data_IF_145550187234
#
_entry.id   IF_145550187234
#
_cell.length_a   1.000
_cell.length_b   1.000
_cell.length_c   1.000
_cell.angle_alpha   90.00
_cell.angle_beta   90.00
_cell.angle_gamma   90.00
#
_symmetry.space_group_name_H-M   'P 1'
#
loop_
_entity.id
_entity.type
_entity.pdbx_description
1 polymer ?
#
# COMPACT_ATOMS: atom_id res chain seq x y z
N UNK A 1 14.13 -6.29 9.62
CA UNK A 1 13.90 -5.14 8.53
C UNK A 1 11.90 -5.56 8.03
N UNK A 2 11.10 -5.39 8.04
CA UNK A 2 9.98 -5.82 7.44
C UNK A 2 9.96 -6.27 5.61
N UNK A 3 9.06 -6.45 5.33
CA UNK A 3 9.24 -7.38 3.72
C UNK A 3 8.84 -6.37 2.92
N UNK A 4 8.99 -5.67 1.62
CA UNK A 4 8.45 -4.92 1.14
C UNK A 4 6.85 -5.81 0.66
N UNK A 5 5.72 -5.39 1.42
CA UNK A 5 4.61 -6.20 0.45
C UNK A 5 3.94 -5.79 -1.32
N UNK A 6 4.96 -5.11 -1.92
CA UNK A 6 4.62 -5.48 -3.37
C UNK A 6 5.90 -5.82 -4.38
N UNK A 7 7.41 -5.80 -3.42
CA UNK A 7 8.16 -6.84 -4.69
C UNK A 7 8.93 -7.41 -4.10
N UNK A 8 8.27 -7.61 -2.32
CA UNK A 8 9.04 -8.51 -1.63
C UNK A 8 10.64 -8.56 -1.23
N UNK A 9 10.75 -7.35 -1.75
CA UNK A 9 12.44 -6.43 -1.19
C UNK A 9 12.75 -6.83 0.39
N UNK A 10 13.89 -6.62 0.51
CA UNK A 10 14.16 -6.55 2.29
C UNK A 10 15.35 -5.35 2.46
N UNK A 11 15.46 -4.43 0.96
CA UNK A 11 16.13 -3.31 1.26
C UNK A 11 15.75 -2.07 1.33
N UNK A 12 14.35 -2.19 1.29
CA UNK A 12 13.51 -1.25 1.52
C UNK A 12 11.97 -0.67 2.35
N UNK A 13 11.21 -0.38 2.97
CA UNK A 13 10.15 -0.20 3.26
C UNK A 13 9.18 0.01 2.23
N UNK A 14 8.11 -0.61 2.76
CA UNK A 14 6.83 -0.82 1.36
C UNK A 14 6.43 0.94 0.97
N UNK A 15 6.45 1.79 1.87
CA UNK A 15 5.63 2.94 1.10
C UNK A 15 7.14 3.48 0.41
N UNK A 16 8.43 3.36 0.24
CA UNK A 16 9.69 3.78 -0.24
C UNK A 16 10.12 2.86 -1.89
N UNK A 17 8.90 2.03 -2.06
CA UNK A 17 9.16 1.00 -3.17
C UNK A 17 9.16 1.43 -4.80
N UNK A 18 9.77 2.08 -5.21
CA UNK A 18 10.51 2.65 -6.73
C UNK A 18 9.65 2.01 -7.73
N UNK A 19 9.66 0.74 -7.72
CA UNK A 19 9.00 0.08 -8.49
C UNK A 19 7.67 -0.14 -8.77
N UNK A 20 7.15 0.24 -7.32
CA UNK A 20 5.89 0.52 -7.66
C UNK A 20 5.26 2.03 -7.13
N UNK A 21 5.89 2.82 -7.74
CA UNK A 21 6.20 4.13 -7.16
C UNK A 21 4.63 5.39 -6.76
N UNK A 22 3.57 4.56 -6.90
CA UNK A 22 2.28 5.28 -7.46
C UNK A 22 1.01 4.39 -6.55
N UNK A 23 -0.01 5.31 -6.79
CA UNK A 23 -0.84 4.35 -6.07
C UNK A 23 -1.47 3.49 -6.76
N UNK A 24 -1.71 3.92 -8.08
CA UNK A 24 -2.57 3.39 -9.55
C UNK A 24 -1.97 1.85 -9.04
N UNK A 25 -0.13 1.75 -9.28
CA UNK A 25 -0.07 0.80 -9.80
C UNK A 25 0.48 -0.42 -8.15
N UNK A 26 0.50 0.65 -7.14
CA UNK A 26 0.46 -0.10 -6.16
C UNK A 26 -1.06 -0.59 -5.61
N UNK A 27 -1.85 -0.35 -5.74
CA UNK A 27 -3.42 -0.51 -5.65
C UNK A 27 -3.44 -2.10 -6.88
N UNK A 28 -3.28 -2.16 -7.64
CA UNK A 28 -3.48 -3.56 -8.64
C UNK A 28 -2.47 -4.32 -8.63
N UNK A 29 -1.17 -3.85 -7.67
CA UNK A 29 -0.53 -5.08 -7.03
C UNK A 29 -1.14 -5.67 -5.91
N UNK A 30 -1.65 -5.25 -5.29
CA UNK A 30 -2.04 -5.67 -3.88
C UNK A 30 -3.28 -6.23 -4.34
N UNK A 31 -4.20 -6.16 -5.21
CA UNK A 31 -5.22 -6.61 -5.74
C UNK A 31 -4.91 -7.75 -6.65
N UNK A 32 -3.28 -8.15 -7.25
CA UNK A 32 -3.72 -8.75 -8.07
C UNK A 32 -2.49 -10.17 -7.36
N UNK A 33 -2.62 -9.98 -6.08
CA UNK A 33 -2.14 -10.98 -5.13
C UNK A 33 -3.05 -11.36 -4.28
N UNK A 34 -4.47 -11.15 -4.40
CA UNK A 34 -5.68 -11.51 -4.35
C UNK A 34 -5.39 -10.82 -2.60
N UNK A 35 -4.89 -9.52 -2.22
CA UNK A 35 -4.94 -8.77 -0.72
C UNK A 35 -6.20 -8.07 -1.07
N UNK A 36 -6.82 -7.76 0.30
CA UNK A 36 -7.57 -6.65 0.95
C UNK A 36 -6.89 -5.13 0.39
N UNK A 37 -7.29 -4.56 0.35
CA UNK A 37 -6.21 -2.90 -0.15
C UNK A 37 -6.58 -2.18 1.16
N UNK A 38 -7.75 -2.93 2.19
CA UNK A 38 -8.05 -2.28 3.58
C UNK A 38 -6.75 -2.51 4.37
N UNK A 39 -6.63 -3.82 4.58
CA UNK A 39 -5.64 -4.89 5.74
C UNK A 39 -4.91 -5.50 4.86
N UNK A 40 -4.44 -5.30 3.59
CA UNK A 40 -3.09 -6.15 2.94
C UNK A 40 -3.40 -7.73 3.35
N UNK A 41 -4.13 -8.31 3.85
CA UNK A 41 -4.34 -10.07 4.26
C UNK A 41 -5.03 -10.54 3.20
N UNK A 42 -4.64 -11.72 2.78
CA UNK A 42 -4.89 -13.09 1.99
C UNK A 42 -6.99 -12.91 1.81
N UNK A 43 -7.44 -12.01 1.25
CA UNK A 43 -9.23 -12.49 1.06
C UNK A 43 -9.78 -12.21 2.67
N UNK A 44 -10.30 -10.80 2.44
CA UNK A 44 -11.31 -10.32 3.30
C UNK A 44 -11.92 -9.08 2.66
N UNK A 45 -13.11 -9.61 2.00
CA UNK A 45 -14.22 -8.31 1.51
C UNK A 45 -13.72 -7.62 0.51
N UNK A 46 -15.18 -7.47 -0.76
CA UNK A 46 -15.29 -6.86 -1.70
C UNK A 46 -15.11 -5.25 -1.57
N UNK A 47 -14.95 -4.67 -0.70
CA UNK A 47 -15.27 -3.30 0.21
C UNK A 47 -14.47 -2.71 1.16
N UNK A 48 -13.77 -1.86 1.29
CA UNK A 48 -13.76 -1.50 2.60
C UNK A 48 -14.65 -1.24 3.74
N UNK A 49 -15.84 -1.14 3.71
CA UNK A 49 -17.01 -1.54 4.67
C UNK A 49 -17.41 -2.37 4.96
N UNK A 50 -16.84 -4.01 4.12
CA UNK A 50 -17.13 -4.88 4.42
C UNK A 50 -16.05 -5.54 4.98
N UNK A 51 -15.06 -5.02 5.10
CA UNK A 51 -13.76 -5.89 5.76
C UNK A 51 -13.62 -5.66 7.29
N UNK A 52 -13.37 -6.73 8.05
CA UNK A 52 -13.73 -6.63 9.46
C UNK A 52 -12.65 -5.79 10.07
N UNK A 53 -11.38 -5.60 8.96
CA UNK A 53 -10.08 -5.34 10.03
C UNK A 53 -9.95 -3.94 9.20
N UNK A 54 -11.34 -3.21 8.87
CA UNK A 54 -10.92 -1.76 8.16
C UNK A 54 -10.55 -0.72 9.47
N UNK A 55 -10.90 -0.91 10.74
CA UNK A 55 -10.70 -0.40 11.73
C UNK A 55 -10.06 -1.09 12.67
N UNK A 56 -8.65 -1.27 11.76
CA UNK A 56 -7.47 -2.31 12.74
C UNK A 56 -6.35 -1.40 12.25
N UNK A 57 -5.58 -0.72 13.38
CA UNK A 57 -4.45 0.22 12.85
C UNK A 57 -2.75 -0.97 12.69
N UNK A 58 -2.50 -0.54 12.07
CA UNK A 58 -1.07 -1.05 11.28
C UNK A 58 0.32 -0.39 11.38
N UNK A 59 1.25 -0.90 11.42
CA UNK A 59 2.40 0.47 11.08
C UNK A 59 2.48 1.02 9.92
N UNK A 60 1.57 0.58 9.01
CA UNK A 60 1.66 1.18 7.42
C UNK A 60 0.60 2.32 7.65
N UNK A 61 -0.91 1.95 8.47
CA UNK A 61 -1.86 3.01 8.31
C UNK A 61 -1.45 4.38 8.83
N UNK A 62 -2.25 5.00 8.32
CA UNK A 62 -2.28 6.69 8.77
C UNK A 62 -3.48 6.95 9.06
N UNK A 63 -3.89 7.61 10.45
CA UNK A 63 -5.34 8.20 10.93
C UNK A 63 -5.49 9.60 10.68
N UNK A 64 -4.95 10.35 9.82
CA UNK A 64 -5.46 11.74 9.85
C UNK A 64 -6.38 12.18 9.16
N UNK A 65 -6.81 11.59 8.65
CA UNK A 65 -8.18 12.07 8.34
C UNK A 65 -9.48 11.35 7.41
N UNK A 66 -9.50 10.27 7.81
CA UNK A 66 -10.77 9.13 7.01
C UNK A 66 -11.35 8.48 8.48
N UNK A 67 -13.11 7.91 8.10
CA UNK A 67 -13.36 7.37 9.13
C UNK A 67 -12.90 5.80 9.26
N UNK A 68 -11.96 5.96 8.75
CA UNK A 68 -11.71 4.08 8.37
C UNK A 68 -9.58 4.41 8.39
N UNK A 69 -9.07 3.20 9.09
CA UNK A 69 -7.64 3.49 8.63
C UNK A 69 -6.95 3.44 7.28
N UNK A 70 -5.90 3.90 6.81
CA UNK A 70 -6.15 4.17 5.40
C UNK A 70 -4.15 3.82 5.69
N UNK A 71 -4.12 2.73 4.41
CA UNK A 71 -2.67 2.66 4.37
C UNK A 71 -1.66 3.67 3.65
N UNK A 72 -1.10 4.72 3.85
CA UNK A 72 -0.07 6.20 3.30
C UNK A 72 0.07 5.62 1.77
N UNK A 73 0.76 4.38 2.18
CA UNK A 73 1.53 4.20 0.68
C UNK A 73 0.00 3.68 -0.65
N UNK A 74 -1.08 3.46 -0.58
CA UNK A 74 -2.16 3.20 -1.04
C UNK A 74 -2.86 4.85 -1.64
N UNK A 75 -2.43 5.16 -0.67
CA UNK A 75 -3.14 6.88 -0.83
C UNK A 75 -3.03 7.44 -2.17
N UNK A 76 -4.09 7.80 -2.84
CA UNK A 76 -3.66 8.44 -4.06
C UNK A 76 -3.11 9.74 -4.52
N UNK A 77 -2.96 10.35 -2.74
CA UNK A 77 -2.31 11.66 -2.85
C UNK A 77 -0.81 11.23 -2.48
N UNK A 78 -0.37 9.88 -2.30
CA UNK A 78 0.95 9.29 -1.87
C UNK A 78 1.70 9.06 -3.54
N UNK A 79 2.62 9.44 -3.89
CA UNK A 79 3.90 9.29 -4.98
C UNK A 79 5.07 9.28 -4.80
N UNK A 80 5.72 8.29 -5.08
CA UNK A 80 7.13 8.53 -5.19
C UNK A 80 7.54 9.35 -5.93
N UNK A 81 8.17 10.38 -6.76
CA UNK A 81 9.10 10.99 -7.68
C UNK A 81 9.65 9.53 -8.10
N UNK A 82 9.28 9.22 -9.36
CA UNK A 82 9.82 8.34 -10.49
C UNK A 82 11.36 8.76 -10.71
N UNK A 83 12.09 8.54 -10.30
CA UNK A 83 13.79 8.81 -10.70
C UNK A 83 13.74 8.89 -12.30
N UNK A 84 13.70 10.60 -12.81
CA UNK A 84 13.84 10.49 -13.75
C UNK A 84 15.54 9.92 -14.47
N UNK A 85 15.52 8.87 -14.79
CA UNK A 85 16.19 8.69 -16.09
C UNK A 85 17.23 9.39 -16.98
N UNK A 86 17.99 10.58 -15.75
CA UNK A 86 19.11 11.58 -16.19
C UNK A 86 20.29 10.97 -15.28
N UNK A 87 21.27 10.69 -15.94
CA UNK A 87 22.84 10.11 -15.35
C UNK A 87 23.28 8.84 -15.83
N UNK A 88 23.37 8.61 -16.95
CA UNK A 88 24.93 8.13 -17.43
C UNK A 88 24.68 8.33 -19.41
#
# INVERSE_FOLDING_TARGET
MEKCVFCAGLDHKSIDCFIYWNSNVRRKRISSQKRCLSCLEPKCALSHSTCPRQNVECSLCSSASRKYFHHLFLCNFYSIEKPTANGS
#
